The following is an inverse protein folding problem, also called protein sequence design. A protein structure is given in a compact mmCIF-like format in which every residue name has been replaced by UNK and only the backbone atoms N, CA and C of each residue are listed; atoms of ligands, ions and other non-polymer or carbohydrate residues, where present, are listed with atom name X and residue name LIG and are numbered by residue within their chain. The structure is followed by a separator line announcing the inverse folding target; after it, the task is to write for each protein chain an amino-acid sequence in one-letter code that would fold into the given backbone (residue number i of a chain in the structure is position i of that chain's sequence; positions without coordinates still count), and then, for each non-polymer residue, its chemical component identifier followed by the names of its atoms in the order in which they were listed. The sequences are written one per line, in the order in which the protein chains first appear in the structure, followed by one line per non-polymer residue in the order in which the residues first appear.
data_IF_825107973705
#
_entry.id   IF_825107973705
#
_cell.length_a   1.000
_cell.length_b   1.000
_cell.length_c   1.000
_cell.angle_alpha   90.00
_cell.angle_beta   90.00
_cell.angle_gamma   90.00
#
_symmetry.space_group_name_H-M   'P 1'
#
loop_
_entity.id
_entity.type
_entity.pdbx_description
1 polymer ?
#
# COMPACT_ATOMS: atom_id res chain seq x y z
N UNK A 1 -9.34 5.35 0.77
CA UNK A 1 -9.65 6.45 -0.04
C UNK A 1 -9.43 6.00 -1.68
N UNK A 2 -10.67 6.24 -2.27
CA UNK A 2 -10.73 6.44 -3.50
C UNK A 2 -10.06 7.04 -4.62
N UNK A 3 -9.37 7.95 -4.15
CA UNK A 3 -8.91 8.52 -5.07
C UNK A 3 -7.48 7.96 -6.02
N UNK A 4 -8.44 7.12 -7.08
CA UNK A 4 -7.62 6.72 -8.04
C UNK A 4 -8.12 7.34 -8.80
N UNK A 5 -6.80 7.92 -9.59
CA UNK A 5 -6.97 8.71 -11.23
C UNK A 5 -7.40 8.31 -12.06
N UNK A 6 -6.99 6.81 -12.09
CA UNK A 6 -7.39 5.98 -13.25
C UNK A 6 -9.01 5.40 -13.13
N UNK A 7 -9.66 5.33 -11.80
CA UNK A 7 -10.63 4.82 -11.13
C UNK A 7 -10.64 3.38 -11.85
N UNK A 8 -9.89 1.91 -11.95
CA UNK A 8 -9.54 0.86 -11.41
C UNK A 8 -9.18 0.54 -10.56
N UNK A 9 -8.45 1.08 -9.85
CA UNK A 9 -8.09 0.70 -8.40
C UNK A 9 -9.62 0.43 -7.93
N UNK A 10 -10.29 1.69 -8.07
CA UNK A 10 -11.52 1.44 -7.06
C UNK A 10 -12.59 1.04 -7.62
N UNK A 11 -12.55 0.38 -8.93
CA UNK A 11 -13.78 -0.75 -9.54
C UNK A 11 -13.07 -1.74 -9.17
N UNK A 12 -12.25 -2.17 -8.91
CA UNK A 12 -11.69 -3.23 -7.86
C UNK A 12 -11.80 -3.82 -7.12
N UNK A 13 -11.81 -2.71 -5.98
CA UNK A 13 -12.02 -2.61 -4.79
C UNK A 13 -13.53 -2.92 -4.53
N UNK A 14 -13.81 -1.59 -5.04
CA UNK A 14 -16.11 -2.02 -4.68
C UNK A 14 -15.98 -3.44 -4.80
N UNK A 15 -16.01 -3.89 -6.69
CA UNK A 15 -16.23 -5.15 -6.98
C UNK A 15 -15.59 -6.82 -5.45
N UNK A 16 -14.51 -6.22 -4.62
CA UNK A 16 -13.97 -6.80 -4.01
C UNK A 16 -15.00 -7.48 -2.64
N UNK A 17 -15.14 -6.00 -1.97
CA UNK A 17 -16.22 -5.29 -1.06
C UNK A 17 -17.41 -6.23 -1.21
N UNK A 18 -17.91 -5.97 -2.49
CA UNK A 18 -19.36 -6.54 -2.91
C UNK A 18 -19.39 -7.97 -3.03
N UNK A 19 -18.12 -8.73 -3.19
CA UNK A 19 -17.95 -10.35 -2.92
C UNK A 19 -17.71 -10.72 -2.02
N UNK A 20 -16.91 -10.13 -0.79
CA UNK A 20 -16.69 -9.86 0.50
C UNK A 20 -18.33 -10.38 1.22
N UNK A 21 -19.13 -8.88 1.03
CA UNK A 21 -20.31 -8.74 1.65
C UNK A 21 -21.21 -9.70 1.22
N UNK A 22 -21.41 -10.68 0.28
CA UNK A 22 -21.85 -11.62 -0.43
C UNK A 22 -21.69 -12.86 0.34
N UNK A 23 -20.11 -13.45 0.66
CA UNK A 23 -19.12 -14.27 0.93
C UNK A 23 -19.96 -14.93 2.74
N UNK A 24 -19.90 -13.13 3.56
CA UNK A 24 -20.54 -12.74 4.83
C UNK A 24 -21.43 -13.82 5.17
N UNK A 25 -22.55 -13.30 4.10
CA UNK A 25 -24.34 -13.84 4.36
C UNK A 25 -23.95 -15.78 4.17
N UNK A 26 -23.08 -15.60 3.82
CA UNK A 26 -22.81 -17.33 3.60
C UNK A 26 -21.62 -18.16 4.93
N UNK A 27 -21.38 -17.50 6.08
CA UNK A 27 -20.11 -17.30 7.17
C UNK A 27 -19.53 -17.67 6.63
N UNK A 28 -18.64 -16.74 5.36
CA UNK A 28 -17.12 -16.37 5.20
C UNK A 28 -16.62 -14.90 6.65
N UNK A 29 -15.64 -15.51 7.10
CA UNK A 29 -15.10 -14.14 8.13
C UNK A 29 -14.03 -14.04 8.01
N UNK A 30 -13.80 -13.92 6.61
CA UNK A 30 -11.99 -13.23 5.82
C UNK A 30 -12.15 -11.91 6.37
N UNK A 31 -10.84 -11.63 7.22
CA UNK A 31 -10.30 -10.22 7.44
C UNK A 31 -9.57 -9.54 5.92
N UNK A 32 -10.35 -8.21 5.66
CA UNK A 32 -9.80 -7.83 4.42
C UNK A 32 -8.88 -6.74 5.21
N UNK A 33 -7.83 -6.23 4.41
CA UNK A 33 -6.85 -5.37 4.90
C UNK A 33 -6.20 -4.60 3.43
N UNK A 34 -6.60 -3.37 4.27
CA UNK A 34 -6.34 -2.44 2.88
C UNK A 34 -4.68 -2.17 2.81
N UNK A 35 -4.10 -1.98 2.04
CA UNK A 35 -2.97 -1.04 1.66
C UNK A 35 -2.82 0.01 0.56
N UNK A 36 -2.27 1.34 0.44
CA UNK A 36 -2.17 1.98 -0.50
C UNK A 36 -1.14 1.96 -1.32
N UNK A 37 -0.33 1.02 -1.90
CA UNK A 37 0.42 0.83 -2.73
C UNK A 37 1.49 2.15 -2.67
N UNK A 38 1.56 2.28 -4.19
CA UNK A 38 2.79 3.09 -4.30
C UNK A 38 2.47 4.78 -4.15
N UNK A 39 0.95 5.12 -4.23
CA UNK A 39 0.50 6.23 -4.36
C UNK A 39 0.46 7.18 -3.04
N UNK A 40 0.10 6.95 -2.15
CA UNK A 40 -0.11 7.47 -0.81
C UNK A 40 0.06 6.80 0.28
N UNK A 41 0.40 7.10 1.59
CA UNK A 41 0.31 6.22 2.68
C UNK A 41 -0.93 7.00 3.59
N UNK A 42 -1.22 5.93 4.94
CA UNK A 42 -2.26 5.81 5.64
C UNK A 42 -1.31 7.03 6.71
N UNK A 43 -2.45 7.56 7.25
CA UNK A 43 -2.25 8.92 8.08
C UNK A 43 -1.30 7.90 9.63
N UNK A 44 -0.14 8.08 10.23
CA UNK A 44 -0.23 6.90 11.53
C UNK A 44 -1.22 6.96 12.53
N UNK A 45 -2.16 7.95 12.62
CA UNK A 45 -3.14 7.77 13.35
C UNK A 45 -4.24 6.29 12.85
N UNK A 46 -4.34 6.38 12.26
CA UNK A 46 -5.54 5.85 11.23
C UNK A 46 -4.59 3.70 10.69
N UNK A 47 -3.46 3.77 11.19
CA UNK A 47 -2.79 2.49 10.90
C UNK A 47 -3.37 1.49 12.27
N UNK A 48 -4.02 0.32 11.56
CA UNK A 48 -4.46 -0.79 12.65
C UNK A 48 -3.02 -1.83 12.37
N UNK A 49 -2.43 -1.85 11.20
CA UNK A 49 -1.66 -3.03 11.69
C UNK A 49 0.12 -2.54 11.09
N UNK A 50 1.00 -2.84 11.08
CA UNK A 50 2.10 -2.13 10.81
C UNK A 50 2.98 -3.88 10.29
N UNK A 51 3.91 -4.06 9.05
CA UNK A 51 4.59 -4.75 9.32
C UNK A 51 6.16 -4.60 8.57
N UNK A 52 6.97 -4.98 9.64
CA UNK A 52 8.36 -3.95 9.41
C UNK A 52 8.66 -5.10 8.55
N UNK A 53 9.73 -4.35 7.74
CA UNK A 53 10.79 -4.46 6.60
C UNK A 53 11.95 -3.98 6.50
N UNK A 54 12.72 -5.43 6.88
CA UNK A 54 14.12 -5.15 6.70
C UNK A 54 15.00 -4.75 5.16
N UNK A 55 16.29 -4.83 5.50
CA UNK A 55 16.47 -4.04 4.08
C UNK A 55 16.40 -5.29 2.98
N UNK A 56 16.61 -6.28 3.30
CA UNK A 56 16.27 -7.55 2.54
C UNK A 56 15.19 -7.85 2.07
N UNK A 57 14.04 -7.73 2.73
CA UNK A 57 12.94 -7.92 2.55
C UNK A 57 12.65 -6.54 1.40
N UNK A 58 12.72 -5.65 1.66
CA UNK A 58 12.81 -4.20 0.64
C UNK A 58 13.14 -4.40 -0.36
N UNK A 59 14.66 -4.94 -0.71
CA UNK A 59 15.18 -4.93 -1.84
C UNK A 59 14.12 -6.01 -2.52
N UNK A 60 13.66 -7.38 -1.94
CA UNK A 60 12.93 -8.63 -2.43
C UNK A 60 11.77 -7.73 -2.99
N UNK A 61 11.13 -6.87 -2.61
CA UNK A 61 9.69 -6.19 -3.18
C UNK A 61 10.20 -5.07 -4.01
N UNK A 62 11.29 -4.88 -4.29
CA UNK A 62 11.20 -3.80 -5.45
C UNK A 62 12.01 -5.43 -7.01
N UNK A 63 12.58 -6.18 -6.09
CA UNK A 63 12.87 -7.00 -7.25
C UNK A 63 11.59 -7.55 -7.99
N UNK A 64 10.61 -7.86 -6.79
CA UNK A 64 9.17 -8.09 -7.37
C UNK A 64 8.52 -7.54 -8.17
N UNK A 65 8.95 -6.09 -8.24
CA UNK A 65 8.26 -4.57 -9.12
C UNK A 65 9.02 -4.61 -10.17
N UNK A 66 10.23 -5.27 -10.39
CA UNK A 66 10.76 -5.15 -11.50
C UNK A 66 10.32 -6.39 -12.79
N UNK A 67 9.90 -7.65 -11.67
CA UNK A 67 9.31 -8.83 -12.62
C UNK A 67 7.89 -7.95 -13.79
N UNK A 68 7.16 -6.90 -13.50
CA UNK A 68 6.39 -6.16 -14.35
C UNK A 68 6.72 -5.48 -15.39
N UNK A 69 7.37 -5.95 -16.21
CA UNK A 69 8.20 -5.53 -17.75
C UNK A 69 7.31 -4.48 -17.94
N UNK A 70 5.92 -4.50 -18.44
CA UNK A 70 5.70 -2.96 -18.79
C UNK A 70 5.53 -2.05 -18.03
N UNK A 71 5.27 -1.99 -16.37
CA UNK A 71 5.30 -1.05 -15.62
C UNK A 71 6.11 -0.44 -14.93
N UNK A 72 7.25 -1.63 -14.97
CA UNK A 72 8.56 -0.88 -13.49
C UNK A 72 9.00 0.03 -13.94
N UNK A 73 9.19 0.98 -15.53
CA UNK A 73 10.24 2.24 -15.04
C UNK A 73 8.97 3.52 -15.61
N UNK A 74 7.93 2.93 -15.62
CA UNK A 74 6.67 4.29 -15.75
C UNK A 74 5.27 3.86 -15.77
N UNK A 75 5.33 3.84 -14.38
CA UNK A 75 3.73 3.98 -14.07
C UNK A 75 3.27 5.58 -14.47
N UNK A 76 1.99 5.45 -15.19
CA UNK A 76 1.43 6.70 -15.13
C UNK A 76 0.51 7.48 -14.41
N UNK A 77 1.72 8.20 -13.35
CA UNK A 77 0.91 8.74 -12.15
C UNK A 77 0.42 10.49 -12.55
N UNK A 78 -0.61 10.62 -12.49
CA UNK A 78 -1.32 11.64 -12.76
C UNK A 78 0.03 13.22 -12.25
N UNK A 79 0.15 13.77 -13.24
CA UNK A 79 1.40 15.36 -12.52
C UNK A 79 2.28 14.68 -13.13
N UNK A 80 3.10 15.75 -13.49
CA UNK A 80 4.33 15.94 -14.22
C UNK A 80 5.33 16.25 -13.35
N UNK A 81 5.20 16.50 -12.41
CA UNK A 81 6.22 16.56 -11.15
C UNK A 81 7.49 15.88 -10.60
N UNK A 82 6.57 15.10 -10.16
CA UNK A 82 7.25 13.49 -9.84
C UNK A 82 7.78 12.78 -10.44
N UNK A 83 9.05 12.50 -11.04
CA UNK A 83 9.81 11.93 -11.91
C UNK A 83 10.17 10.61 -11.76
N UNK A 84 10.03 10.09 -10.07
CA UNK A 84 10.33 8.58 -9.60
C UNK A 84 9.89 7.71 -10.26
N UNK A 85 10.60 6.72 -10.34
CA UNK A 85 9.82 5.12 -10.88
C UNK A 85 9.50 5.18 -10.34
N UNK A 86 8.29 3.86 -10.33
CA UNK A 86 7.58 3.32 -9.63
C UNK A 86 7.77 2.46 -8.45
N UNK A 87 9.07 1.64 -8.60
CA UNK A 87 9.53 1.29 -7.36
C UNK A 87 10.38 2.47 -6.75
N UNK A 88 10.75 3.34 -6.81
CA UNK A 88 11.33 4.33 -5.87
C UNK A 88 10.24 4.51 -5.00
N UNK A 89 8.80 5.15 -5.57
CA UNK A 89 7.79 5.16 -4.53
C UNK A 89 7.16 4.42 -4.03
N UNK A 90 7.16 2.76 -3.99
CA UNK A 90 6.66 2.62 -3.18
C UNK A 90 8.14 1.74 -1.96
N UNK A 91 9.10 2.08 -2.29
CA UNK A 91 10.32 2.21 -1.18
C UNK A 91 10.17 3.21 -0.37
N UNK A 92 10.53 4.19 -1.19
CA UNK A 92 10.22 5.91 -0.80
C UNK A 92 8.74 5.58 0.36
N UNK A 93 7.72 5.63 0.21
CA UNK A 93 6.93 5.37 1.44
C UNK A 93 7.07 4.47 2.18
N UNK A 94 7.55 3.40 2.20
CA UNK A 94 7.98 2.19 3.42
C UNK A 94 8.84 2.31 3.99
N UNK A 95 10.27 3.29 3.92
CA UNK A 95 11.03 4.57 4.33
C UNK A 95 10.52 5.59 4.97
N UNK A 96 9.72 6.27 4.22
CA UNK A 96 8.51 7.59 5.04
C UNK A 96 7.98 6.86 6.16
N UNK A 97 7.16 5.65 6.02
CA UNK A 97 6.30 5.40 6.85
C UNK A 97 7.03 4.61 8.44
N UNK A 98 7.81 4.21 8.19
CA UNK A 98 9.48 4.40 9.85
C UNK A 98 9.45 5.44 9.81
N UNK A 99 9.99 6.48 9.05
CA UNK A 99 10.32 7.39 9.62
C UNK A 99 9.62 8.60 10.23
N UNK A 100 8.45 8.34 9.95
CA UNK A 100 7.17 8.78 10.68
C UNK A 100 6.84 8.08 12.23
N UNK A 101 6.68 7.25 12.45
CA UNK A 101 7.09 6.48 13.69
C UNK A 101 8.47 6.60 14.10
N UNK A 102 9.60 6.66 13.90
CA UNK A 102 10.46 7.27 14.73
C UNK A 102 9.95 9.00 15.19
N UNK A 103 9.74 10.07 14.20
CA UNK A 103 9.60 10.45 14.77
C UNK A 103 8.35 11.20 15.70
N UNK A 104 7.47 10.32 16.07
CA UNK A 104 6.36 9.87 16.83
C UNK A 104 6.54 9.28 18.23
N UNK A 105 8.43 9.12 18.50
CA UNK A 105 8.72 8.61 19.55
C UNK A 105 8.44 6.94 19.81
N UNK A 106 8.05 6.06 18.50
CA UNK A 106 7.43 5.24 18.40
C UNK A 106 9.04 3.94 18.20
N UNK A 107 8.94 2.88 18.26
CA UNK A 107 10.15 2.00 17.96
C UNK A 107 10.98 1.97 16.44
N UNK A 108 11.71 2.36 16.62
CA UNK A 108 12.82 2.74 15.00
C UNK A 108 12.88 1.30 14.35
N UNK A 109 12.13 1.69 12.84
CA UNK A 109 12.27 0.36 11.88
C UNK A 109 12.94 1.02 10.86
N UNK A 110 13.70 -0.37 10.16
CA UNK A 110 14.04 0.21 8.70
C UNK A 110 13.08 0.96 7.82
N UNK A 111 12.10 0.09 7.53
CA UNK A 111 10.80 0.29 6.70
C UNK A 111 9.35 -0.65 7.00
N UNK A 112 8.24 0.41 6.89
CA UNK A 112 6.98 -0.60 7.52
C UNK A 112 6.17 -0.21 6.30
N UNK A 113 5.64 -1.58 6.01
CA UNK A 113 4.05 -1.55 5.36
C UNK A 113 3.06 -1.51 6.22
N UNK A 114 2.09 0.11 6.00
CA UNK A 114 0.78 -0.13 6.77
C UNK A 114 -0.07 -0.59 6.21
N UNK A 115 -1.06 -1.00 7.35
CA UNK A 115 -2.40 -1.74 6.56
C UNK A 115 -3.96 -0.82 7.68
N UNK A 116 -4.83 -0.91 7.48
CA UNK A 116 -6.23 -0.63 7.79
C UNK A 116 -6.80 -1.91 7.90
N UNK A 117 -7.97 -2.71 8.06
CA UNK A 117 -8.51 -2.96 7.91
C UNK A 117 -9.83 -2.87 7.41
N UNK A 118 -10.51 -3.27 6.25
CA UNK A 118 -11.40 -2.75 6.00
C UNK A 118 -12.95 -3.30 6.90
N UNK A 119 -13.71 -2.25 7.80
CA UNK A 119 -14.83 -2.53 8.67
C UNK A 119 -16.22 -2.40 7.59
N UNK A 120 -16.87 -3.27 7.52
CA UNK A 120 -18.45 -2.76 6.95
C UNK A 120 -19.29 -1.85 7.36
#
# INVERSE_FOLDING_TARGET
ELSDPHGTHRVCAEAIFEAVRRARTKGDSSEIWLYRGAWEEWEPQDLERVVPLGPEELERKKMAIFRHQSQKDRAMFPGNSDRREFWQRAEDRNLGTARMFDQLGLPEFFALEGFVQWKE
#
